data_IF_424583055322
#
_entry.id   IF_424583055322
#
_cell.length_a   1.000
_cell.length_b   1.000
_cell.length_c   1.000
_cell.angle_alpha   90.00
_cell.angle_beta   90.00
_cell.angle_gamma   90.00
#
_symmetry.space_group_name_H-M   'P 1'
#
loop_
_entity.id
_entity.type
_entity.pdbx_description
1 polymer ?
#
# COMPACT_ATOMS: atom_id res chain seq x y z
N UNK A 1 -5.09 2.62 -10.44
CA UNK A 1 -5.82 1.47 -10.24
C UNK A 1 -5.33 0.49 -9.38
N UNK A 2 -3.68 0.01 -9.87
CA UNK A 2 -3.23 -0.83 -9.18
C UNK A 2 -3.10 -0.03 -8.07
N UNK A 3 -2.21 0.79 -7.78
CA UNK A 3 -2.14 1.52 -6.34
C UNK A 3 -3.39 2.16 -5.63
N UNK A 4 -4.59 1.98 -5.96
CA UNK A 4 -5.70 2.38 -5.07
C UNK A 4 -6.07 0.38 -4.45
N UNK A 5 -6.41 -0.22 -5.72
CA UNK A 5 -6.57 -1.66 -5.07
C UNK A 5 -5.29 -2.25 -4.02
N UNK A 6 -4.15 -2.34 -3.93
CA UNK A 6 -3.12 -2.13 -3.24
C UNK A 6 -3.73 -1.58 -1.70
N UNK A 7 -3.50 -0.17 -2.16
CA UNK A 7 -3.86 0.97 -0.45
C UNK A 7 -5.51 0.33 -0.19
N UNK A 8 -6.28 -0.41 -1.22
CA UNK A 8 -7.80 -0.85 -0.26
C UNK A 8 -7.49 -1.95 0.61
N UNK A 9 -6.61 -2.80 -0.55
CA UNK A 9 -6.45 -4.61 0.48
C UNK A 9 -5.58 -4.43 1.90
N UNK A 10 -4.44 -3.51 1.68
CA UNK A 10 -3.88 -2.94 2.95
C UNK A 10 -4.57 -2.49 4.04
N UNK A 11 -5.08 -1.68 3.72
CA UNK A 11 -6.35 -1.07 4.57
C UNK A 11 -7.31 -2.14 5.69
N UNK A 12 -7.96 -3.10 4.25
CA UNK A 12 -8.55 -4.02 4.87
C UNK A 12 -7.81 -5.22 5.70
N UNK A 13 -6.46 -5.23 5.62
CA UNK A 13 -5.55 -6.00 6.12
C UNK A 13 -5.33 -5.79 7.38
N UNK A 14 -5.07 -4.37 7.09
CA UNK A 14 -4.65 -3.25 8.88
C UNK A 14 -6.10 -3.21 9.80
N UNK A 15 -7.00 -3.35 9.36
CA UNK A 15 -8.52 -2.73 9.89
C UNK A 15 -8.95 -4.22 10.96
N UNK A 16 -8.61 -5.48 9.96
CA UNK A 16 -8.68 -6.70 10.94
C UNK A 16 -8.25 -6.69 12.65
N UNK A 17 -6.90 -6.16 12.64
CA UNK A 17 -6.33 -5.72 14.40
C UNK A 17 -6.34 -4.34 14.09
N UNK A 18 -7.17 -3.42 13.96
CA UNK A 18 -7.00 -2.09 14.24
C UNK A 18 -5.87 -1.41 15.14
N UNK A 19 -6.43 -2.28 16.33
CA UNK A 19 -5.43 -1.92 18.15
C UNK A 19 -4.10 -2.13 17.43
N UNK A 20 -3.95 -3.52 17.11
CA UNK A 20 -2.08 -3.71 16.69
C UNK A 20 -1.68 -2.88 15.85
N UNK A 21 -2.45 -2.07 14.53
CA UNK A 21 -2.10 -1.73 13.63
C UNK A 21 -1.78 -0.05 14.03
N UNK A 22 -2.58 0.90 15.26
CA UNK A 22 -2.37 2.12 15.56
C UNK A 22 -1.15 1.91 17.25
N UNK A 23 -0.78 0.44 17.29
CA UNK A 23 0.19 0.48 18.30
C UNK A 23 1.36 0.74 17.66
N UNK A 24 1.48 0.21 16.70
CA UNK A 24 3.16 -0.07 15.83
C UNK A 24 3.54 1.48 15.89
N UNK A 25 5.18 1.36 16.12
CA UNK A 25 5.98 2.31 15.55
C UNK A 25 6.05 3.17 14.37
N UNK A 26 5.61 2.61 12.99
CA UNK A 26 5.55 3.36 12.01
C UNK A 26 4.24 4.26 12.07
N UNK A 27 3.10 3.85 12.93
CA UNK A 27 1.76 4.42 13.00
C UNK A 27 1.86 6.05 12.73
N UNK A 28 1.25 6.20 11.83
CA UNK A 28 1.33 8.14 11.56
C UNK A 28 0.30 8.59 11.58
N UNK A 29 0.81 9.63 12.55
CA UNK A 29 0.38 10.74 13.41
C UNK A 29 0.28 12.43 12.41
N UNK A 30 -0.91 13.18 13.06
CA UNK A 30 -1.60 14.29 12.91
C UNK A 30 -0.49 15.01 12.74
N UNK A 31 -0.59 16.23 12.19
CA UNK A 31 0.30 17.66 12.38
C UNK A 31 0.59 18.18 13.84
N UNK A 32 1.40 17.58 14.32
CA UNK A 32 1.31 17.90 15.60
C UNK A 32 2.23 17.13 16.72
N UNK A 33 2.30 15.59 16.01
CA UNK A 33 2.72 14.21 16.43
C UNK A 33 2.17 13.88 18.15
N UNK A 34 0.96 14.66 18.28
CA UNK A 34 0.33 14.28 19.39
C UNK A 34 -0.39 13.34 18.99
N UNK A 35 -1.51 13.46 18.17
CA UNK A 35 -2.74 12.45 17.63
C UNK A 35 -2.31 11.07 16.45
N UNK A 36 -2.88 10.19 16.53
CA UNK A 36 -2.92 9.33 15.47
C UNK A 36 -3.85 9.20 14.45
N UNK A 37 -3.18 9.49 13.51
CA UNK A 37 -4.25 9.41 11.83
C UNK A 37 -5.42 8.76 12.03
N UNK A 38 -6.75 8.74 11.55
CA UNK A 38 -7.71 7.62 11.20
C UNK A 38 -7.15 7.40 10.66
N UNK A 39 -7.22 5.67 10.71
CA UNK A 39 -7.29 4.46 9.97
C UNK A 39 -7.19 4.39 8.43
N UNK A 40 -8.30 4.86 8.07
CA UNK A 40 -9.05 5.32 7.06
C UNK A 40 -8.16 6.17 5.97
N UNK A 41 -7.38 7.43 6.64
CA UNK A 41 -6.98 8.30 5.68
C UNK A 41 -5.20 8.00 5.75
N UNK A 42 -4.70 7.04 6.11
CA UNK A 42 -3.36 6.49 5.83
C UNK A 42 -3.45 6.24 4.25
N UNK A 43 -2.38 6.99 3.83
CA UNK A 43 -1.69 6.87 2.59
C UNK A 43 -1.05 5.48 2.32
N UNK A 44 -1.21 5.00 0.62
CA UNK A 44 0.06 3.59 0.62
C UNK A 44 1.26 4.03 0.96
N UNK A 45 1.88 4.40 1.21
CA UNK A 45 3.51 4.45 1.85
C UNK A 45 3.03 4.39 3.38
N UNK A 46 2.43 4.97 4.14
CA UNK A 46 1.59 4.73 5.57
C UNK A 46 1.51 3.53 5.42
N UNK A 47 0.24 2.90 5.25
CA UNK A 47 0.26 1.46 4.94
C UNK A 47 0.72 0.43 4.78
N UNK A 48 1.89 0.64 4.14
CA UNK A 48 3.24 -0.58 3.75
C UNK A 48 4.09 -0.55 4.82
N UNK A 49 4.42 0.74 4.82
CA UNK A 49 5.36 1.45 6.39
C UNK A 49 4.53 0.14 7.56
N UNK A 50 3.38 0.49 7.92
CA UNK A 50 2.79 -0.57 9.34
C UNK A 50 2.75 -1.87 8.74
N UNK A 51 2.17 -2.32 7.43
CA UNK A 51 2.17 -3.58 7.09
C UNK A 51 3.62 -4.63 7.04
N UNK A 52 4.49 -4.09 6.92
CA UNK A 52 6.08 -4.50 6.94
C UNK A 52 6.17 -4.40 8.18
N UNK A 53 6.06 -3.19 8.89
CA UNK A 53 6.57 -3.63 10.52
C UNK A 53 5.42 -4.80 11.39
N UNK A 54 4.60 -5.08 10.88
CA UNK A 54 3.66 -5.98 11.34
C UNK A 54 4.10 -7.20 10.90
N UNK A 55 4.32 -7.18 9.81
CA UNK A 55 4.89 -8.43 8.86
C UNK A 55 3.80 -9.29 8.52
N UNK A 56 2.64 -8.35 8.30
CA UNK A 56 1.65 -8.73 6.75
C UNK A 56 2.10 -8.87 5.64
N UNK A 57 3.30 -7.92 5.45
CA UNK A 57 3.93 -8.37 4.05
C UNK A 57 5.15 -8.11 4.26
N UNK A 58 6.49 -9.06 3.50
CA UNK A 58 7.43 -9.12 3.46
C UNK A 58 8.27 -7.80 3.51
N UNK A 59 9.62 -7.69 3.58
CA UNK A 59 10.79 -6.39 4.06
C UNK A 59 11.20 -6.25 1.82
N UNK A 60 11.08 -7.50 1.31
CA UNK A 60 11.46 -7.17 -0.39
C UNK A 60 9.95 -6.30 -0.93
N UNK A 61 8.85 -6.45 -0.17
CA UNK A 61 7.76 -5.20 -0.09
C UNK A 61 8.33 -3.75 -0.18
N UNK A 62 9.03 -3.64 0.99
CA UNK A 62 9.72 -2.54 1.11
C UNK A 62 10.55 -1.88 -0.32
N UNK A 63 11.34 -2.97 -1.00
CA UNK A 63 12.06 -2.67 -2.11
C UNK A 63 11.13 -2.11 -3.21
N UNK A 64 9.51 -2.99 -2.84
CA UNK A 64 8.56 -1.93 -4.03
C UNK A 64 8.28 -0.95 -3.18
N UNK A 65 8.33 -0.65 -1.96
CA UNK A 65 8.01 0.83 -1.05
C UNK A 65 8.78 2.18 -2.32
N UNK A 66 10.12 1.80 -2.85
CA UNK A 66 10.75 2.74 -3.91
C UNK A 66 10.40 2.86 -5.09
N UNK A 67 9.78 1.79 -5.67
CA UNK A 67 8.95 1.30 -6.88
C UNK A 67 7.59 2.06 -6.85
N UNK A 68 7.62 2.13 -5.15
CA UNK A 68 5.60 2.44 -5.21
C UNK A 68 5.41 3.61 -5.09
N UNK A 69 6.55 4.54 -4.55
CA UNK A 69 6.57 6.23 -5.29
C UNK A 69 6.32 6.19 -6.64
N UNK A 70 6.65 5.37 -7.39
CA UNK A 70 6.42 5.25 -8.89
C UNK A 70 5.09 4.48 -9.07
N UNK A 71 4.48 3.89 -8.19
CA UNK A 71 3.07 3.49 -8.45
C UNK A 71 1.99 4.10 -7.80
N UNK A 72 2.30 5.44 -7.02
CA UNK A 72 1.29 6.57 -7.27
C UNK A 72 0.80 7.11 -8.71
N UNK A 73 1.74 6.51 -9.78
CA UNK A 73 1.31 6.89 -10.71
C UNK A 73 0.95 5.68 -11.64
N UNK A 74 1.46 4.47 -11.43
CA UNK A 74 0.15 3.56 -12.07
C UNK A 74 -0.91 3.01 -12.59
N UNK A 75 -1.39 3.53 -13.46
CA UNK A 75 -2.31 2.86 -14.46
C UNK A 75 -4.06 4.04 -13.78
N UNK A 76 -3.44 5.24 -13.19
CA UNK A 76 -4.83 5.77 -12.82
C UNK A 76 -5.50 6.50 -14.29
N UNK A 77 -6.55 5.44 -14.67
CA UNK A 77 -7.41 6.35 -15.92
C UNK A 77 -7.87 8.12 -15.78
N UNK A 78 -8.16 8.19 -14.65
CA UNK A 78 -8.36 9.93 -14.54
C UNK A 78 -7.01 10.64 -14.22
N UNK A 79 -6.08 10.06 -14.00
CA UNK A 79 -4.77 10.64 -13.81
C UNK A 79 -4.10 10.79 -15.46
N UNK A 80 -4.44 9.70 -16.38
CA UNK A 80 -3.52 9.24 -17.15
C UNK A 80 -4.07 10.49 -18.69
N UNK A 81 -5.26 10.38 -18.13
CA UNK A 81 -6.32 11.29 -19.25
C UNK A 81 -5.43 13.08 -19.34
N UNK A 82 -5.24 13.24 -17.64
CA UNK A 82 -4.72 14.51 -17.24
C UNK A 82 -3.34 15.00 -17.10
N UNK A 83 -2.70 13.92 -16.96
CA UNK A 83 -1.18 13.84 -17.02
C UNK A 83 -0.51 13.59 -18.32
N UNK A 84 -1.27 13.00 -19.21
CA UNK A 84 -0.76 13.16 -21.01
C UNK A 84 0.60 11.94 -20.42
N UNK A 85 0.82 10.70 -19.76
CA UNK A 85 1.93 10.18 -19.37
C UNK A 85 1.26 8.97 -20.32
N UNK A 86 1.98 8.61 -21.04
CA UNK A 86 1.88 7.53 -22.10
C UNK A 86 2.26 6.18 -20.77
N UNK A 87 1.57 5.57 -20.30
CA UNK A 87 1.88 4.17 -19.46
C UNK A 87 2.32 2.90 -20.42
N UNK A 88 3.38 2.40 -20.64
CA UNK A 88 3.80 1.42 -22.09
C UNK A 88 3.68 -0.01 -21.05
N UNK A 89 3.46 -0.77 -21.91
CA UNK A 89 3.40 -2.51 -21.37
C UNK A 89 4.10 -2.86 -20.13
N UNK A 90 5.35 -2.54 -20.45
CA UNK A 90 6.22 -2.93 -19.41
C UNK A 90 5.95 -2.37 -17.91
N UNK A 91 5.39 -1.15 -17.79
CA UNK A 91 4.77 -0.68 -16.40
C UNK A 91 3.47 -1.04 -16.19
N UNK A 92 2.54 -1.49 -17.32
CA UNK A 92 1.81 -2.35 -16.57
C UNK A 92 1.88 -3.65 -16.07
N UNK A 93 2.80 -4.70 -16.81
CA UNK A 93 3.00 -5.90 -16.53
C UNK A 93 3.51 -5.77 -14.92
N UNK A 94 4.66 -4.98 -14.54
CA UNK A 94 5.35 -4.84 -13.57
C UNK A 94 4.42 -4.27 -12.33
N UNK A 95 3.28 -3.51 -12.56
CA UNK A 95 1.89 -3.44 -11.82
C UNK A 95 1.30 -4.47 -11.26
N UNK A 96 0.63 -5.66 -12.12
CA UNK A 96 0.53 -6.46 -12.60
C UNK A 96 0.96 -7.53 -11.45
N UNK A 97 2.50 -7.81 -11.72
CA UNK A 97 3.35 -8.93 -11.01
C UNK A 97 3.21 -8.19 -9.66
N UNK A 98 3.01 -7.46 -9.23
CA UNK A 98 3.05 -6.71 -7.82
C UNK A 98 1.55 -7.00 -7.17
N UNK A 99 1.00 -6.56 -7.57
CA UNK A 99 -0.95 -6.98 -7.24
C UNK A 99 -0.62 -8.32 -7.38
N UNK A 100 -0.22 -9.19 -7.59
CA UNK A 100 -0.16 -10.79 -7.70
C UNK A 100 0.58 -10.84 -6.34
N UNK A 101 1.81 -10.68 -5.84
CA UNK A 101 2.66 -10.69 -5.04
C UNK A 101 1.46 -10.09 -3.53
N UNK A 102 1.35 -9.04 -4.04
CA UNK A 102 0.25 -8.85 -2.31
C UNK A 102 -0.58 -9.38 -1.92
N UNK A 103 -1.61 -9.97 -3.38
CA UNK A 103 -2.39 -11.04 -2.79
C UNK A 103 -1.82 -12.47 -2.65
N UNK A 104 -0.60 -12.78 -2.77
CA UNK A 104 -0.20 -13.75 -2.54
C UNK A 104 0.24 -14.39 -0.92
N UNK A 105 1.14 -13.40 -0.48
CA UNK A 105 1.62 -12.65 0.90
C UNK A 105 -0.02 -12.68 1.84
N UNK A 106 -1.06 -11.99 1.14
CA UNK A 106 -1.88 -11.82 2.07
C UNK A 106 -2.93 -13.42 2.23
N UNK A 107 -2.81 -13.99 1.21
CA UNK A 107 -3.71 -15.33 1.21
C UNK A 107 -2.83 -16.32 1.85
N UNK A 108 -1.40 -16.04 2.28
CA UNK A 108 -0.64 -16.99 2.34
C UNK A 108 -0.71 -16.90 4.49
N UNK A 109 -0.61 -15.82 4.46
CA UNK A 109 -0.43 -15.37 6.21
C UNK A 109 -1.52 -14.53 7.04
N UNK A 110 -3.05 -14.99 6.28
CA UNK A 110 -4.47 -14.78 6.53
C UNK A 110 -5.02 -15.90 6.55
N UNK A 111 -4.51 -17.51 6.48
CA UNK A 111 -4.91 -18.59 6.79
C UNK A 111 -5.65 -18.64 7.94
N UNK A 112 -7.15 -18.75 8.45
CA UNK A 112 -7.93 -19.20 9.72
C UNK A 112 -6.79 -20.17 9.91
#
# INVERSE_FOLDING_TARGET
MCGSLIEGLLLDALQRDEPKARAANKTPKLKGGVKIKPLADWNLGELIDVAVELNIIETHAEQFSHGVRNYRNLIHPGKEIQSAQKVATEEADIAEKVLEIVIRELSQKMKP
#
